data_IF_382296874943
#
_entry.id   IF_382296874943
#
_cell.length_a   1.000
_cell.length_b   1.000
_cell.length_c   1.000
_cell.angle_alpha   90.00
_cell.angle_beta   90.00
_cell.angle_gamma   90.00
#
_symmetry.space_group_name_H-M   'P 1'
#
loop_
_entity.id
_entity.type
_entity.pdbx_description
1 polymer ?
#
# COMPACT_ATOMS: atom_id res chain seq x y z
N UNK A 1 5.82 -13.95 4.40
CA UNK A 1 5.13 -12.39 4.58
C UNK A 1 4.25 -11.74 4.91
N UNK A 2 3.75 -11.23 5.69
CA UNK A 2 2.12 -10.72 5.97
C UNK A 2 1.66 -10.39 5.19
N UNK A 3 0.38 -11.06 4.90
CA UNK A 3 -0.79 -10.28 4.07
C UNK A 3 -1.21 -9.33 4.21
N UNK A 4 -1.31 -8.02 3.67
CA UNK A 4 -2.19 -6.92 4.03
C UNK A 4 -3.50 -6.60 2.49
N UNK A 5 -4.37 -6.27 3.34
CA UNK A 5 -5.86 -5.82 2.30
C UNK A 5 -5.62 -4.74 2.52
N UNK A 6 -5.99 -4.38 0.94
CA UNK A 6 -5.96 -2.38 0.76
C UNK A 6 -7.51 -2.14 0.44
N UNK A 7 -8.60 -1.35 1.03
CA UNK A 7 -9.79 -1.26 0.23
C UNK A 7 -9.89 -0.12 -0.35
N UNK A 8 -10.20 -0.15 -1.19
CA UNK A 8 -10.38 1.45 -1.85
C UNK A 8 -11.65 1.83 -2.11
N UNK A 9 -11.96 3.20 -1.56
CA UNK A 9 -13.55 3.58 -1.15
C UNK A 9 -14.49 3.02 -2.05
N UNK A 10 -14.38 2.84 -3.24
CA UNK A 10 -15.61 1.63 -3.62
C UNK A 10 -15.75 0.18 -3.25
N UNK A 11 -14.95 -0.25 -2.16
CA UNK A 11 -15.09 -1.23 -1.86
C UNK A 11 -14.08 -2.49 -2.33
N UNK A 12 -13.56 -2.24 -3.01
CA UNK A 12 -12.63 -3.12 -4.05
C UNK A 12 -11.74 -3.51 -3.33
N UNK A 13 -11.35 -4.68 -2.89
CA UNK A 13 -10.07 -5.37 -2.05
C UNK A 13 -8.99 -5.93 -2.97
N UNK A 14 -7.93 -5.12 -2.42
CA UNK A 14 -6.59 -5.42 -3.18
C UNK A 14 -5.39 -6.31 -1.43
N UNK A 15 -5.52 -7.74 -2.24
CA UNK A 15 -4.52 -8.59 -0.78
C UNK A 15 -3.18 -9.03 -1.57
N UNK A 16 -2.26 -8.59 -0.95
CA UNK A 16 -0.54 -8.69 -1.29
C UNK A 16 0.39 -8.85 -0.34
N UNK A 17 1.05 -9.68 -0.53
CA UNK A 17 1.94 -10.10 0.38
C UNK A 17 3.45 -9.31 0.27
N UNK A 18 3.51 -8.41 1.62
CA UNK A 18 4.32 -7.26 2.21
C UNK A 18 5.45 -7.94 2.55
N UNK A 19 6.71 -7.92 2.15
CA UNK A 19 8.35 -8.47 3.41
C UNK A 19 7.74 -7.50 4.21
N UNK A 20 8.75 -8.12 5.67
CA UNK A 20 8.68 -7.84 7.10
C UNK A 20 10.08 -6.63 6.68
N UNK A 21 9.52 -5.52 7.33
CA UNK A 21 10.49 -4.13 7.29
C UNK A 21 10.03 -3.27 6.12
N UNK A 22 9.05 -3.45 5.68
CA UNK A 22 8.65 -2.05 4.70
C UNK A 22 7.35 -1.76 5.38
N UNK A 23 7.42 -0.45 4.83
CA UNK A 23 5.79 0.05 5.82
C UNK A 23 4.53 -0.38 5.17
N UNK A 24 3.51 -0.26 5.10
CA UNK A 24 1.97 -0.61 4.40
C UNK A 24 2.23 0.56 3.10
N UNK A 25 2.94 1.28 3.37
CA UNK A 25 2.29 2.37 2.30
C UNK A 25 3.92 1.91 0.94
N UNK A 26 4.76 1.71 1.58
CA UNK A 26 5.76 1.14 0.22
C UNK A 26 5.10 0.04 -0.09
N UNK A 27 4.49 -1.54 0.70
CA UNK A 27 4.06 -2.08 -0.02
C UNK A 27 2.61 -2.12 -0.64
N UNK A 28 1.93 -1.12 -0.38
CA UNK A 28 0.85 -0.38 -1.26
C UNK A 28 1.89 0.20 -3.25
N UNK A 29 2.15 1.17 -2.62
CA UNK A 29 3.50 1.66 -4.08
C UNK A 29 3.95 0.15 -4.80
N UNK A 30 4.55 -0.10 -4.17
CA UNK A 30 5.53 -1.33 -5.16
C UNK A 30 4.69 -2.30 -5.92
N UNK A 31 3.40 -2.61 -5.07
CA UNK A 31 2.30 -3.42 -5.32
C UNK A 31 1.25 -2.59 -6.77
N UNK A 32 1.23 -1.31 -6.81
CA UNK A 32 0.62 -0.34 -7.83
C UNK A 32 -1.16 -0.43 -6.96
N UNK A 33 -0.72 -0.16 -5.79
CA UNK A 33 -2.39 -0.31 -4.77
C UNK A 33 -3.05 0.91 -5.57
N UNK A 34 -4.27 0.76 -6.09
CA UNK A 34 -4.63 2.40 -6.72
C UNK A 34 -4.97 3.02 -6.03
N UNK A 35 -5.10 4.67 -5.81
CA UNK A 35 -5.27 5.46 -4.95
C UNK A 35 -4.26 5.49 -3.95
N UNK A 36 -2.75 5.42 -3.77
CA UNK A 36 -1.72 5.72 -3.10
C UNK A 36 -0.72 5.59 -4.13
N UNK A 37 -0.46 6.98 -4.07
CA UNK A 37 0.66 7.61 -4.76
C UNK A 37 1.82 7.48 -4.52
N UNK A 38 2.29 7.72 -2.69
CA UNK A 38 3.25 7.65 -2.51
C UNK A 38 4.77 9.03 -2.23
N UNK A 39 4.01 9.97 -3.09
CA UNK A 39 5.20 10.85 -3.79
C UNK A 39 6.06 11.63 -3.05
N UNK A 40 5.94 11.75 -1.88
CA UNK A 40 6.40 11.94 -0.95
C UNK A 40 7.45 11.39 0.64
N UNK A 41 7.46 10.25 0.27
CA UNK A 41 8.21 8.90 0.64
C UNK A 41 7.90 9.17 2.14
N UNK A 42 6.78 10.24 3.14
CA UNK A 42 6.31 10.16 3.99
C UNK A 42 7.29 11.46 4.78
N UNK A 43 7.45 12.28 3.90
CA UNK A 43 7.43 13.82 4.10
C UNK A 43 6.51 14.88 3.76
N UNK A 44 5.38 14.49 3.55
CA UNK A 44 4.53 15.67 3.70
C UNK A 44 3.59 15.91 4.66
N UNK A 45 3.21 17.26 4.77
CA UNK A 45 2.12 18.03 5.78
C UNK A 45 1.02 17.99 5.57
#
# INVERSE_FOLDING_TARGET
MPKITYIEHNGTEHVVDVPVGLTVMEGARDNNVPGIEADCGGACA
#
